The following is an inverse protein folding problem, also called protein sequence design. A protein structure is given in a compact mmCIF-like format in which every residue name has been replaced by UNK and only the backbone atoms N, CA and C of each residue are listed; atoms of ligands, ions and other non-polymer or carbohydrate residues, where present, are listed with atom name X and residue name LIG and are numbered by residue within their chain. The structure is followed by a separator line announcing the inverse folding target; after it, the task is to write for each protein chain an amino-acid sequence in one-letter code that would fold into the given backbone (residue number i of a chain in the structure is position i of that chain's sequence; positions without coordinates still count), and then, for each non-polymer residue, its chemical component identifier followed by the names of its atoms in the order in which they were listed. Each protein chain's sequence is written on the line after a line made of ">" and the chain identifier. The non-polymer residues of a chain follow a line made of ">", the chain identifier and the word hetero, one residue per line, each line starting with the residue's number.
data_IF_561027117901
#
_entry.id   IF_561027117901
#
_cell.length_a   1.000
_cell.length_b   1.000
_cell.length_c   1.000
_cell.angle_alpha   90.00
_cell.angle_beta   90.00
_cell.angle_gamma   90.00
#
_symmetry.space_group_name_H-M   'P 1'
#
loop_
_entity.id
_entity.type
_entity.pdbx_description
1 polymer ?
#
# COMPACT_ATOMS: atom_id res chain seq x y z
N UNK A 1 -40.37 -17.08 -58.89
CA UNK A 1 -40.75 -16.34 -58.11
C UNK A 1 -39.53 -16.31 -57.24
N UNK A 2 -38.55 -15.53 -57.30
CA UNK A 2 -36.93 -15.44 -56.54
C UNK A 2 -37.01 -15.35 -55.31
N UNK A 3 -37.01 -16.24 -53.81
CA UNK A 3 -37.00 -15.64 -52.81
C UNK A 3 -35.49 -15.50 -52.29
N UNK A 4 -34.84 -14.60 -51.84
CA UNK A 4 -33.64 -14.10 -51.81
C UNK A 4 -33.52 -13.93 -50.03
N UNK A 5 -32.05 -14.97 -50.00
CA UNK A 5 -31.42 -15.39 -48.87
C UNK A 5 -31.10 -13.90 -48.37
N UNK A 6 -31.32 -13.34 -47.07
CA UNK A 6 -31.01 -11.98 -46.11
C UNK A 6 -29.93 -12.65 -45.17
N UNK A 7 -28.82 -12.89 -44.61
CA UNK A 7 -28.11 -12.86 -43.69
C UNK A 7 -28.24 -11.55 -42.60
N UNK A 8 -28.70 -11.85 -41.22
CA UNK A 8 -28.33 -10.68 -40.22
C UNK A 8 -26.88 -10.59 -40.45
N UNK A 9 -26.89 -9.37 -39.88
CA UNK A 9 -25.37 -8.88 -39.40
C UNK A 9 -25.32 -8.69 -38.16
N UNK A 10 -24.19 -9.56 -37.65
CA UNK A 10 -23.14 -9.48 -36.38
C UNK A 10 -22.49 -8.53 -36.62
N UNK A 11 -22.76 -7.28 -35.31
CA UNK A 11 -21.69 -6.43 -35.26
C UNK A 11 -21.28 -6.55 -34.14
N UNK A 12 -20.22 -7.30 -34.60
CA UNK A 12 -18.76 -7.22 -33.75
C UNK A 12 -18.41 -6.43 -33.52
N UNK A 13 -18.58 -5.66 -32.08
CA UNK A 13 -18.16 -4.44 -31.38
C UNK A 13 -16.65 -4.54 -31.31
N UNK A 14 -15.62 -4.28 -32.20
CA UNK A 14 -13.83 -4.23 -31.59
C UNK A 14 -14.09 -3.39 -30.33
N UNK A 15 -13.87 -3.77 -29.50
CA UNK A 15 -12.98 -3.23 -28.22
C UNK A 15 -11.49 -2.69 -28.67
N UNK A 16 -11.15 -1.66 -29.11
CA UNK A 16 -9.84 -1.10 -29.68
C UNK A 16 -9.04 -0.60 -27.72
N UNK A 17 -8.44 -1.97 -27.42
CA UNK A 17 -7.69 -2.10 -26.11
C UNK A 17 -6.92 -1.29 -27.25
N UNK A 18 -6.95 0.16 -26.26
CA UNK A 18 -6.11 1.30 -25.85
C UNK A 18 -4.41 0.76 -25.49
N UNK A 19 -3.89 0.17 -25.67
CA UNK A 19 -2.28 0.38 -25.55
C UNK A 19 -2.08 1.76 -25.25
N UNK A 20 -1.87 2.20 -24.21
CA UNK A 20 -1.35 3.53 -23.43
C UNK A 20 0.24 3.38 -23.55
N UNK A 21 0.95 3.60 -24.90
CA UNK A 21 2.33 3.57 -24.68
C UNK A 21 2.96 4.44 -23.78
N UNK A 22 3.01 4.56 -22.31
CA UNK A 22 3.46 5.26 -21.37
C UNK A 22 4.68 5.68 -21.91
N UNK A 23 4.80 7.12 -22.42
CA UNK A 23 6.63 7.57 -22.20
C UNK A 23 6.72 7.45 -21.01
N UNK A 24 8.01 6.64 -21.12
CA UNK A 24 8.81 6.49 -19.78
C UNK A 24 9.00 7.77 -19.65
N UNK A 25 9.18 8.28 -18.31
CA UNK A 25 9.49 9.66 -17.71
C UNK A 25 10.63 9.43 -17.38
N UNK A 26 11.36 10.58 -17.93
CA UNK A 26 13.06 10.94 -18.04
C UNK A 26 13.25 10.70 -16.43
N UNK A 27 14.33 9.94 -15.83
CA UNK A 27 14.60 10.53 -13.92
C UNK A 27 15.27 11.67 -14.17
N UNK A 28 14.44 12.61 -13.57
CA UNK A 28 15.13 14.22 -12.91
C UNK A 28 16.48 13.76 -12.11
N UNK A 29 16.13 12.74 -10.66
CA UNK A 29 17.28 13.20 -10.09
C UNK A 29 17.21 11.41 -9.33
N UNK A 30 18.81 11.02 -9.20
CA UNK A 30 18.74 9.64 -8.76
C UNK A 30 19.76 9.83 -7.19
N UNK A 31 19.05 9.19 -6.19
CA UNK A 31 19.50 9.20 -4.83
C UNK A 31 19.49 7.57 -4.46
N UNK A 32 21.07 7.82 -4.01
CA UNK A 32 21.29 6.39 -3.67
C UNK A 32 21.66 5.89 -2.44
N UNK A 33 21.18 5.02 -1.33
CA UNK A 33 21.11 5.33 0.08
C UNK A 33 22.45 4.65 0.08
N UNK A 34 22.95 5.05 1.15
CA UNK A 34 24.06 4.44 1.50
C UNK A 34 24.24 3.74 3.42
N UNK A 35 23.65 4.88 3.95
CA UNK A 35 23.61 4.50 5.57
C UNK A 35 22.30 3.69 5.70
N UNK A 36 22.31 3.66 7.00
CA UNK A 36 21.01 2.86 7.85
C UNK A 36 20.12 3.57 8.60
N UNK A 37 20.95 4.66 9.29
CA UNK A 37 20.54 5.65 9.98
C UNK A 37 19.33 6.55 9.91
N UNK A 38 18.71 6.66 10.75
CA UNK A 38 17.21 7.68 9.87
C UNK A 38 17.86 9.20 10.73
N UNK A 39 18.13 9.80 9.37
CA UNK A 39 18.70 11.45 9.84
C UNK A 39 18.37 12.49 8.95
N UNK A 40 17.61 13.30 8.97
CA UNK A 40 17.26 14.33 7.94
C UNK A 40 18.32 14.67 6.97
N UNK A 41 18.17 15.28 5.73
CA UNK A 41 18.98 15.85 4.90
C UNK A 41 19.63 17.00 5.67
N UNK A 42 21.23 17.43 5.50
CA UNK A 42 21.44 19.08 5.79
C UNK A 42 21.20 19.92 5.20
N UNK A 43 20.93 20.07 4.08
CA UNK A 43 20.94 20.87 3.08
C UNK A 43 19.98 20.72 2.09
N UNK A 44 18.27 20.44 2.40
CA UNK A 44 17.61 20.46 1.43
C UNK A 44 16.95 21.43 0.48
N UNK A 45 17.09 20.62 -0.77
CA UNK A 45 17.04 21.21 -2.12
C UNK A 45 18.23 21.54 -2.90
N UNK A 46 19.04 20.94 -2.23
CA UNK A 46 20.88 21.43 -3.12
C UNK A 46 20.78 20.09 -4.01
N UNK A 47 19.66 19.51 -3.83
CA UNK A 47 19.66 18.11 -5.00
C UNK A 47 21.08 17.03 -4.84
N UNK A 48 21.69 17.24 -3.24
CA UNK A 48 22.79 16.18 -2.88
C UNK A 48 22.00 15.60 -1.45
N UNK A 49 22.14 14.13 -1.61
CA UNK A 49 21.60 13.75 -0.58
C UNK A 49 22.60 13.31 0.25
N UNK A 50 22.56 14.35 1.52
CA UNK A 50 23.87 14.38 2.42
C UNK A 50 23.60 14.47 4.13
N UNK A 51 23.32 13.88 4.60
CA UNK A 51 23.19 14.04 6.00
C UNK A 51 24.12 14.84 7.43
N UNK A 52 25.80 14.83 6.66
CA UNK A 52 26.19 15.79 7.38
C UNK A 52 26.94 16.39 6.32
N UNK A 53 27.66 17.64 5.78
CA UNK A 53 28.56 18.29 5.33
C UNK A 53 30.04 18.48 5.92
N UNK A 54 30.43 17.56 6.66
CA UNK A 54 31.55 17.29 7.39
C UNK A 54 32.46 16.62 6.72
N UNK A 55 31.74 14.98 6.80
CA UNK A 55 32.02 14.03 6.29
C UNK A 55 32.45 14.15 4.82
N UNK A 56 33.45 13.48 4.23
CA UNK A 56 34.29 13.58 3.35
C UNK A 56 32.75 12.36 2.42
N UNK A 57 32.16 12.77 1.62
CA UNK A 57 31.55 11.53 0.86
C UNK A 57 29.55 12.26 0.92
N UNK A 58 28.80 11.74 0.22
CA UNK A 58 27.49 12.15 0.67
C UNK A 58 27.03 10.87 2.18
N UNK A 59 27.00 11.30 3.03
CA UNK A 59 25.95 10.27 3.96
C UNK A 59 24.81 9.95 3.53
N UNK A 60 24.12 9.64 2.79
CA UNK A 60 22.97 9.33 1.59
C UNK A 60 22.10 8.82 2.96
N UNK A 61 20.91 9.19 3.89
CA UNK A 61 19.81 7.93 4.44
C UNK A 61 18.42 8.31 3.48
N UNK A 62 17.90 7.11 4.06
CA UNK A 62 16.64 6.94 3.22
C UNK A 62 15.67 8.42 3.22
N UNK A 63 15.48 8.76 4.67
CA UNK A 63 15.02 9.96 4.84
C UNK A 63 15.60 11.46 4.16
N UNK A 64 17.03 11.10 3.75
CA UNK A 64 17.11 12.70 3.55
C UNK A 64 17.36 12.40 1.52
N UNK A 65 16.81 10.76 1.28
CA UNK A 65 16.86 10.89 -0.29
C UNK A 65 15.43 11.20 -0.92
N UNK A 66 14.56 10.68 0.49
CA UNK A 66 12.78 11.09 0.40
C UNK A 66 13.10 12.81 -0.02
N UNK A 67 13.91 13.42 0.96
CA UNK A 67 13.56 14.98 1.37
C UNK A 67 13.49 15.71 0.54
N UNK A 68 14.85 15.46 -0.04
CA UNK A 68 15.65 15.87 -1.28
C UNK A 68 14.17 15.84 -2.84
N UNK A 69 13.84 14.50 -2.67
CA UNK A 69 12.82 13.75 -4.01
C UNK A 69 11.82 14.97 -3.41
N UNK A 70 11.48 15.31 -2.28
CA UNK A 70 10.44 16.12 -1.88
C UNK A 70 10.28 17.93 -2.17
N UNK A 71 11.89 18.00 -2.55
CA UNK A 71 11.73 19.42 -3.20
C UNK A 71 11.69 19.32 -4.51
N UNK A 72 12.03 18.13 -5.28
CA UNK A 72 11.87 18.36 -6.79
C UNK A 72 10.08 17.45 -7.06
N UNK A 73 9.65 18.86 -8.17
CA UNK A 73 8.43 18.26 -8.55
C UNK A 73 8.42 17.23 -9.44
N UNK A 74 9.79 16.77 -10.47
CA UNK A 74 9.88 15.65 -11.57
C UNK A 74 9.89 14.91 -10.91
N UNK A 75 9.92 13.72 -12.40
CA UNK A 75 10.20 11.88 -11.36
C UNK A 75 11.28 11.80 -11.47
N UNK A 76 11.90 11.08 -9.87
CA UNK A 76 12.76 11.00 -8.97
C UNK A 76 13.00 9.41 -8.77
N UNK A 77 13.86 9.03 -8.39
CA UNK A 77 14.37 7.33 -8.38
C UNK A 77 15.27 7.42 -7.43
N UNK A 78 14.62 6.66 -6.18
CA UNK A 78 15.54 6.31 -5.30
C UNK A 78 15.73 5.00 -4.69
N UNK A 79 16.91 4.41 -5.18
CA UNK A 79 17.74 2.97 -4.96
C UNK A 79 18.28 3.16 -3.52
N UNK A 80 18.02 1.76 -3.11
CA UNK A 80 18.16 1.42 -1.62
C UNK A 80 18.67 0.12 -1.79
N UNK A 81 20.28 -0.06 -1.46
CA UNK A 81 21.23 -1.22 -0.94
C UNK A 81 20.24 -2.36 0.03
N UNK A 82 20.70 -3.73 0.01
CA UNK A 82 20.82 -4.70 0.87
C UNK A 82 20.86 -3.81 1.74
N UNK A 83 19.91 -4.10 2.98
CA UNK A 83 20.33 -3.79 4.49
C UNK A 83 19.18 -3.43 5.17
N UNK A 84 19.33 -3.40 6.82
CA UNK A 84 18.35 -3.23 7.73
C UNK A 84 18.52 -1.17 7.63
N UNK A 85 17.40 -0.47 7.12
CA UNK A 85 17.07 1.09 7.41
C UNK A 85 16.06 1.18 8.55
N UNK A 86 16.59 1.40 9.45
CA UNK A 86 15.38 1.84 10.81
C UNK A 86 15.11 3.19 10.91
N UNK A 87 13.50 3.10 10.69
CA UNK A 87 12.46 4.32 10.71
C UNK A 87 12.84 4.78 12.15
N UNK A 88 12.97 5.70 12.91
CA UNK A 88 13.27 6.06 14.47
C UNK A 88 12.54 6.99 14.84
N UNK A 89 11.90 8.15 13.83
CA UNK A 89 11.32 9.19 13.95
C UNK A 89 10.13 8.70 13.51
N UNK A 90 9.21 10.01 12.91
CA UNK A 90 8.00 10.13 12.26
C UNK A 90 8.25 9.28 10.84
N UNK A 91 7.41 8.70 10.38
CA UNK A 91 6.86 8.37 8.98
C UNK A 91 7.26 9.17 8.14
N UNK A 92 7.98 8.06 7.09
CA UNK A 92 8.80 8.81 6.14
C UNK A 92 7.89 9.76 4.93
N UNK A 93 7.44 11.06 4.66
CA UNK A 93 6.52 11.59 4.48
C UNK A 93 6.85 11.69 2.73
N UNK A 94 6.01 11.37 2.02
CA UNK A 94 6.44 11.41 0.46
C UNK A 94 4.94 12.65 -0.28
N UNK A 95 5.69 13.44 -0.72
CA UNK A 95 4.67 14.73 -0.65
C UNK A 95 4.60 15.12 -2.15
N UNK A 96 5.29 15.07 -2.88
CA UNK A 96 5.11 15.49 -4.39
C UNK A 96 5.72 14.61 -5.48
N UNK A 97 5.32 14.65 -6.29
CA UNK A 97 6.14 14.45 -7.76
C UNK A 97 5.80 12.67 -8.16
N UNK A 98 5.83 12.06 -9.48
CA UNK A 98 6.01 10.34 -9.04
C UNK A 98 7.34 10.57 -8.86
N UNK A 99 7.75 9.34 -7.74
CA UNK A 99 8.93 8.70 -6.94
C UNK A 99 9.35 7.23 -7.33
N UNK A 100 9.95 7.07 -7.73
CA UNK A 100 10.05 5.50 -7.55
C UNK A 100 11.10 4.92 -6.51
N UNK A 101 10.53 4.16 -5.87
CA UNK A 101 12.00 3.74 -4.52
C UNK A 101 12.05 2.00 -5.30
N UNK A 102 13.46 1.58 -5.27
CA UNK A 102 13.98 0.25 -5.24
C UNK A 102 14.63 0.16 -4.34
N UNK A 103 14.26 -1.02 -3.89
CA UNK A 103 14.85 -2.34 -3.46
C UNK A 103 16.51 -2.70 -4.24
N UNK A 104 17.10 -3.87 -3.28
CA UNK A 104 17.57 -4.39 -3.84
C UNK A 104 17.69 -5.72 -4.58
N UNK A 105 18.10 -6.12 -5.49
CA UNK A 105 17.64 -6.94 -6.55
C UNK A 105 17.09 -8.69 -6.07
N UNK A 106 18.28 -9.00 -5.07
CA UNK A 106 17.99 -10.04 -4.39
C UNK A 106 16.89 -10.00 -3.29
N UNK A 107 16.35 -9.25 -2.76
CA UNK A 107 15.21 -8.62 -1.79
C UNK A 107 16.77 -7.97 -0.79
N UNK A 108 16.15 -7.63 0.48
CA UNK A 108 17.03 -7.82 1.58
C UNK A 108 16.97 -6.35 2.09
N UNK A 109 16.26 -5.53 1.36
CA UNK A 109 16.26 -4.08 1.80
C UNK A 109 15.13 -3.99 2.36
N UNK A 110 15.20 -3.84 3.86
CA UNK A 110 14.23 -3.71 4.87
C UNK A 110 13.99 -2.40 5.35
N UNK A 111 12.99 -1.38 5.52
CA UNK A 111 12.39 -0.81 6.43
C UNK A 111 11.83 -1.11 7.43
N UNK A 112 12.59 -1.18 8.66
CA UNK A 112 11.90 -1.16 9.77
C UNK A 112 11.76 -0.23 11.03
N UNK A 113 10.67 -0.25 11.75
CA UNK A 113 10.43 0.92 12.59
C UNK A 113 10.60 0.87 13.83
N UNK A 114 11.49 -0.41 14.16
CA UNK A 114 12.30 -0.59 15.36
C UNK A 114 10.92 -0.09 16.45
N UNK A 115 11.80 0.40 17.33
CA UNK A 115 10.89 1.20 18.42
C UNK A 115 10.21 2.58 18.41
N UNK A 116 9.68 2.64 17.07
CA UNK A 116 9.23 4.14 16.81
C UNK A 116 7.57 4.14 17.17
N UNK A 117 6.76 4.59 17.39
CA UNK A 117 5.35 4.37 17.35
C UNK A 117 4.58 5.26 16.56
N UNK A 118 5.38 4.78 14.58
CA UNK A 118 5.09 5.46 13.94
C UNK A 118 5.20 4.28 12.58
N UNK A 119 4.02 4.81 11.43
CA UNK A 119 4.21 4.07 10.32
C UNK A 119 5.55 4.44 9.86
N UNK A 120 5.71 3.86 8.73
CA UNK A 120 6.78 3.93 7.84
C UNK A 120 6.96 4.82 6.57
N UNK A 121 5.47 4.70 5.97
CA UNK A 121 5.66 5.82 4.65
C UNK A 121 4.33 6.37 4.99
N UNK A 122 4.48 7.42 4.59
CA UNK A 122 2.75 8.39 4.30
C UNK A 122 3.24 8.94 3.00
N UNK A 123 1.91 8.33 1.84
CA UNK A 123 2.37 8.92 0.49
C UNK A 123 0.72 9.84 1.12
N UNK A 124 1.43 11.22 0.65
CA UNK A 124 0.09 12.61 0.79
C UNK A 124 -0.53 12.55 -0.34
N UNK A 125 -1.56 12.98 -0.38
CA UNK A 125 -2.53 13.22 -1.79
C UNK A 125 -1.58 14.25 -2.82
N UNK A 126 -1.86 13.44 -3.91
CA UNK A 126 -1.26 14.21 -5.23
C UNK A 126 -0.04 14.02 -5.27
N UNK A 127 0.39 12.84 -4.40
CA UNK A 127 1.95 12.09 -4.30
C UNK A 127 1.55 10.71 -5.48
N UNK A 128 2.70 10.62 -6.47
CA UNK A 128 2.26 9.25 -7.51
C UNK A 128 3.89 8.13 -6.84
N UNK A 129 3.42 7.22 -6.44
CA UNK A 129 4.51 6.18 -5.69
C UNK A 129 4.81 4.78 -6.54
N UNK A 130 5.78 4.51 -6.91
CA UNK A 130 5.96 2.99 -6.90
C UNK A 130 6.93 2.69 -6.91
N UNK A 131 6.73 1.40 -5.38
CA UNK A 131 7.87 1.38 -4.83
C UNK A 131 8.21 -0.35 -5.10
N UNK A 132 8.97 -0.86 -5.03
CA UNK A 132 9.52 -2.53 -5.55
C UNK A 132 10.52 -2.88 -4.63
N UNK A 133 10.15 -4.34 -4.36
CA UNK A 133 11.78 -5.05 -3.62
C UNK A 133 11.94 -4.75 -2.40
N UNK A 134 10.69 -4.38 -1.49
CA UNK A 134 11.02 -3.83 -0.18
C UNK A 134 10.22 -4.83 0.89
N UNK A 135 10.98 -5.03 2.31
CA UNK A 135 10.50 -5.26 3.04
C UNK A 135 9.83 -4.54 4.33
N UNK A 136 8.95 -4.22 3.99
CA UNK A 136 8.84 -3.07 5.35
C UNK A 136 7.91 -3.95 6.80
N UNK A 137 8.64 -3.51 7.69
CA UNK A 137 8.18 -4.62 8.88
C UNK A 137 8.27 -3.60 10.47
N UNK A 138 8.07 -4.22 11.44
CA UNK A 138 7.78 -3.22 12.95
C UNK A 138 7.16 -2.11 12.96
N UNK A 139 6.38 -1.54 11.60
CA UNK A 139 5.92 -0.15 11.46
C UNK A 139 4.70 -0.15 12.69
N UNK A 140 4.87 1.06 13.89
CA UNK A 140 3.59 0.79 14.52
C UNK A 140 2.62 2.01 14.49
N UNK A 141 2.33 2.51 12.93
CA UNK A 141 1.13 3.29 12.87
C UNK A 141 0.35 3.84 14.16
N UNK A 142 0.69 5.21 14.49
CA UNK A 142 0.35 5.88 15.71
C UNK A 142 -0.72 6.90 15.46
N UNK A 143 -0.74 7.83 16.99
CA UNK A 143 -1.53 8.77 16.46
C UNK A 143 -0.99 9.87 17.22
N UNK A 144 -0.67 10.87 15.65
CA UNK A 144 -0.31 12.43 15.72
C UNK A 144 -0.88 12.96 16.25
N UNK A 145 -0.63 14.48 16.94
CA UNK A 145 -1.46 15.49 17.52
C UNK A 145 -2.09 16.56 16.25
N UNK A 146 -1.62 16.27 14.93
CA UNK A 146 -1.46 16.97 13.65
C UNK A 146 -2.67 16.27 13.37
N UNK A 147 -2.10 15.01 12.62
CA UNK A 147 -2.97 14.00 11.70
C UNK A 147 -4.13 12.83 12.32
N UNK A 148 -4.41 12.89 13.47
CA UNK A 148 -5.30 11.97 14.14
C UNK A 148 -4.22 10.52 14.34
N UNK A 149 -5.63 9.78 14.74
CA UNK A 149 -4.64 7.89 14.90
C UNK A 149 -5.42 7.66 13.58
N UNK A 150 -5.61 8.24 12.15
CA UNK A 150 -5.73 7.37 10.96
C UNK A 150 -4.23 7.20 10.31
N UNK A 151 -3.68 5.92 10.87
CA UNK A 151 -2.53 5.76 9.83
C UNK A 151 -2.59 4.42 9.91
N UNK A 152 -1.91 3.53 8.98
CA UNK A 152 -1.64 2.27 8.70
C UNK A 152 -0.09 1.82 9.63
N UNK A 153 -0.29 0.39 9.62
CA UNK A 153 1.03 0.14 10.34
C UNK A 153 2.25 0.11 9.79
N UNK A 154 2.20 0.00 8.39
CA UNK A 154 3.73 0.25 7.93
C UNK A 154 3.39 1.51 6.89
N UNK A 155 2.02 1.28 5.98
CA UNK A 155 1.69 2.42 5.20
C UNK A 155 0.66 2.92 5.34
N UNK A 156 0.70 4.36 5.23
CA UNK A 156 -0.62 5.33 4.90
C UNK A 156 -1.06 5.72 3.48
N UNK A 157 -1.43 5.31 2.62
CA UNK A 157 -1.46 6.00 1.37
C UNK A 157 -3.02 6.95 1.17
N UNK A 158 -2.90 8.34 0.84
CA UNK A 158 -3.62 8.95 0.50
C UNK A 158 -3.36 9.61 -0.47
N UNK A 159 -2.81 9.53 -1.48
CA UNK A 159 -1.59 9.53 -3.06
C UNK A 159 -2.13 8.04 -3.91
N UNK A 160 -1.70 8.04 -4.60
CA UNK A 160 -1.45 6.81 -5.70
C UNK A 160 -0.14 5.78 -5.47
N UNK A 161 -0.24 5.07 -4.84
CA UNK A 161 0.66 4.01 -4.84
C UNK A 161 0.25 3.25 -5.36
N UNK A 162 1.82 1.97 -6.19
CA UNK A 162 2.23 0.70 -7.04
C UNK A 162 3.49 0.23 -5.79
N UNK A 163 2.74 -0.75 -5.50
CA UNK A 163 3.69 -1.87 -4.42
C UNK A 163 3.82 -2.90 -5.53
N UNK A 164 5.16 -3.25 -5.47
CA UNK A 164 5.20 -4.69 -6.42
C UNK A 164 6.44 -5.45 -5.45
N UNK A 165 6.68 -7.20 -5.54
CA UNK A 165 7.54 -7.77 -5.29
C UNK A 165 8.07 -7.44 -3.64
N UNK A 166 6.72 -7.20 -3.13
CA UNK A 166 7.35 -6.52 -1.75
C UNK A 166 6.63 -7.50 -0.38
N UNK A 167 7.37 -6.81 0.99
CA UNK A 167 6.61 -8.04 2.05
C UNK A 167 6.18 -6.66 2.56
N UNK A 168 4.94 -6.89 3.49
CA UNK A 168 4.86 -5.96 4.47
C UNK A 168 4.33 -7.03 5.45
N UNK A 169 5.11 -7.07 6.73
CA UNK A 169 5.16 -8.06 7.72
C UNK A 169 5.10 -7.68 8.98
N UNK A 170 4.78 -7.91 10.38
CA UNK A 170 4.71 -7.94 11.59
C UNK A 170 4.81 -6.50 11.86
N UNK A 171 3.54 -5.85 11.21
CA UNK A 171 3.50 -4.47 11.07
C UNK A 171 1.69 -4.23 12.57
N UNK A 172 1.49 -3.43 12.62
CA UNK A 172 0.27 -3.01 14.38
C UNK A 172 0.22 -1.65 14.49
N UNK A 173 -0.71 -1.83 14.70
CA UNK A 173 -1.88 -0.27 14.83
C UNK A 173 -2.87 -0.77 15.47
N UNK A 174 -3.12 0.23 16.37
CA UNK A 174 -4.41 0.22 17.15
C UNK A 174 -5.36 0.31 16.79
N UNK A 175 -5.67 1.04 15.10
CA UNK A 175 -6.84 1.55 14.30
C UNK A 175 -6.43 1.02 13.49
N UNK A 176 -6.75 1.29 11.85
CA UNK A 176 -7.37 0.32 10.92
C UNK A 176 -6.09 0.56 9.86
N UNK A 177 -5.77 -0.81 9.27
CA UNK A 177 -4.85 -1.58 8.44
C UNK A 177 -3.43 -1.88 9.08
N UNK A 178 -3.64 -3.07 9.57
CA UNK A 178 -2.33 -3.27 10.49
C UNK A 178 -1.19 -3.48 9.23
N UNK A 179 -1.14 -3.48 7.85
CA UNK A 179 -0.04 -2.96 6.96
C UNK A 179 -0.42 -2.09 6.30
N UNK A 180 -1.75 -1.59 5.79
CA UNK A 180 -1.98 -0.58 4.94
C UNK A 180 -3.33 -0.24 5.45
N UNK A 181 -2.89 1.35 5.87
CA UNK A 181 -4.23 2.05 5.51
C UNK A 181 -4.28 2.91 4.06
N UNK A 182 -5.37 2.18 3.55
CA UNK A 182 -5.55 2.83 1.91
C UNK A 182 -6.80 3.91 2.04
N UNK A 183 -6.92 5.13 1.70
CA UNK A 183 -7.34 6.21 1.53
C UNK A 183 -7.88 6.90 -0.05
N UNK A 184 -6.99 6.49 -0.84
CA UNK A 184 -7.27 6.82 -2.17
C UNK A 184 -6.72 5.26 -3.42
N UNK A 185 -5.58 5.83 -4.00
CA UNK A 185 -5.55 4.59 -4.99
C UNK A 185 -4.49 3.44 -4.75
N UNK A 186 -4.68 2.44 -4.84
CA UNK A 186 -3.56 1.21 -3.97
C UNK A 186 -3.51 0.38 -5.27
N UNK A 187 -2.59 0.44 -5.73
CA UNK A 187 -2.30 -1.23 -6.73
C UNK A 187 -1.27 -2.11 -5.89
N UNK A 188 -1.83 -3.38 -5.64
CA UNK A 188 -0.80 -3.94 -5.18
C UNK A 188 -0.15 -5.45 -6.63
N UNK A 189 0.78 -5.56 -6.40
CA UNK A 189 1.04 -7.15 -7.57
C UNK A 189 2.59 -7.54 -7.12
N UNK A 190 1.80 -9.62 -6.89
CA UNK A 190 3.19 -9.82 -5.99
C UNK A 190 3.80 -9.73 -4.73
N UNK A 191 3.00 -9.12 -4.08
CA UNK A 191 3.06 -8.58 -2.78
C UNK A 191 2.56 -9.45 -1.60
N UNK A 192 3.43 -10.12 -0.49
CA UNK A 192 3.22 -10.91 1.13
C UNK A 192 2.53 -9.44 1.70
N UNK A 193 1.68 -9.83 2.52
CA UNK A 193 1.35 -9.25 3.54
C UNK A 193 0.77 -10.06 4.52
N UNK A 194 1.69 -10.38 5.61
CA UNK A 194 1.84 -11.23 6.89
C UNK A 194 1.72 -11.18 7.86
N UNK A 195 1.03 -11.21 8.76
CA UNK A 195 1.57 -11.32 10.21
C UNK A 195 0.85 -10.08 11.29
N UNK A 196 0.57 -9.08 10.18
CA UNK A 196 0.01 -7.88 10.42
C UNK A 196 -1.18 -7.96 11.31
N UNK A 197 -1.60 -6.40 12.22
CA UNK A 197 -2.31 -6.60 13.35
C UNK A 197 -3.37 -5.10 13.44
N UNK A 198 -4.30 -5.08 13.27
CA UNK A 198 -5.08 -3.92 13.58
C UNK A 198 -5.95 -4.16 14.63
N UNK A 199 -6.11 -2.81 15.78
CA UNK A 199 -7.10 -3.21 16.84
C UNK A 199 -8.54 -2.73 15.94
N UNK A 200 -8.63 -2.52 15.32
CA UNK A 200 -10.07 -2.47 14.72
C UNK A 200 -10.46 -3.28 13.31
N UNK A 201 -10.07 -2.30 12.00
CA UNK A 201 -10.60 -3.29 11.04
C UNK A 201 -9.36 -3.60 10.08
N UNK A 202 -9.31 -4.44 9.26
CA UNK A 202 -8.46 -4.22 8.30
C UNK A 202 -7.20 -5.12 8.66
N UNK A 203 -7.06 -5.99 9.21
CA UNK A 203 -5.46 -6.25 10.13
C UNK A 203 -4.56 -6.69 9.29
N UNK A 204 -4.26 -7.05 7.98
CA UNK A 204 -3.71 -6.37 6.70
C UNK A 204 -3.87 -5.72 6.42
N UNK A 205 -4.72 -5.19 5.43
CA UNK A 205 -5.37 -3.86 4.58
C UNK A 205 -6.70 -3.27 4.95
N UNK A 206 -6.46 -2.00 5.28
CA UNK A 206 -7.72 -1.31 5.34
C UNK A 206 -7.81 -0.87 4.23
N UNK A 207 -8.75 -0.40 3.02
CA UNK A 207 -9.38 0.48 2.15
C UNK A 207 -10.72 1.19 2.46
N UNK A 208 -10.58 2.36 2.25
CA UNK A 208 -11.82 3.06 2.45
C UNK A 208 -11.86 4.61 1.13
N UNK A 209 -13.05 4.43 0.73
CA UNK A 209 -13.25 5.60 -0.25
C UNK A 209 -13.42 7.16 1.16
N UNK A 210 -12.20 7.91 0.99
CA UNK A 210 -12.57 8.73 1.60
C UNK A 210 -13.03 10.30 0.78
N UNK A 211 -12.36 11.15 0.92
CA UNK A 211 -12.65 12.80 0.57
C UNK A 211 -12.71 12.53 -0.81
N UNK A 212 -11.76 11.43 -1.79
CA UNK A 212 -11.44 11.77 -3.08
C UNK A 212 -11.65 9.52 -3.30
N UNK A 213 -12.65 9.70 -4.59
CA UNK A 213 -12.93 8.22 -5.38
C UNK A 213 -11.05 7.41 -5.44
N UNK A 214 -11.01 6.53 -4.77
CA UNK A 214 -9.78 5.30 -4.79
C UNK A 214 -9.97 4.28 -5.35
N UNK A 215 -9.50 3.65 -5.88
CA UNK A 215 -9.64 2.14 -6.06
C UNK A 215 -8.49 1.53 -5.78
N UNK A 216 -9.13 -0.06 -5.28
CA UNK A 216 -7.77 -1.46 -4.56
C UNK A 216 -7.88 -2.03 -5.93
N UNK A 217 -6.41 -2.32 -6.37
CA UNK A 217 -6.01 -3.47 -7.20
C UNK A 217 -5.17 -4.11 -6.22
N UNK A 218 -5.57 -5.35 -6.53
CA UNK A 218 -4.99 -6.77 -6.11
C UNK A 218 -4.57 -7.83 -6.75
N UNK A 219 -3.29 -7.86 -6.98
CA UNK A 219 -3.27 -9.05 -8.36
C UNK A 219 -1.84 -10.01 -7.47
N UNK A 220 -2.02 -11.35 -7.58
CA UNK A 220 -0.91 -12.24 -7.52
C UNK A 220 -0.33 -12.03 -6.20
N UNK A 221 -0.93 -11.29 -4.94
CA UNK A 221 -0.83 -11.00 -3.89
C UNK A 221 -1.49 -12.01 -2.82
N UNK A 222 0.02 -12.65 -1.67
CA UNK A 222 -0.89 -13.37 -0.57
C UNK A 222 -1.20 -12.41 0.90
N UNK A 223 -2.19 -12.58 1.07
CA UNK A 223 -2.77 -11.95 2.54
C UNK A 223 -2.84 -13.23 3.44
N UNK A 224 -2.41 -13.10 4.41
CA UNK A 224 -2.10 -13.97 5.34
C UNK A 224 -1.48 -14.04 6.94
N UNK A 225 -2.31 -14.74 7.72
CA UNK A 225 -1.75 -14.82 9.28
C UNK A 225 -2.41 -13.10 9.92
N UNK A 226 -2.85 -12.32 9.21
CA UNK A 226 -3.56 -10.89 9.75
C UNK A 226 -4.74 -11.05 10.82
N UNK A 227 -4.40 -10.04 11.69
CA UNK A 227 -5.46 -10.52 12.99
C UNK A 227 -5.50 -8.80 12.88
N UNK A 228 -7.06 -8.78 13.36
CA UNK A 228 -8.16 -7.62 13.34
C UNK A 228 -9.21 -7.76 14.58
N UNK A 229 -10.29 -7.14 14.35
CA UNK A 229 -11.42 -7.38 15.10
C UNK A 229 -12.68 -7.39 13.88
N UNK A 230 -12.34 -6.74 12.69
CA UNK A 230 -12.94 -7.44 11.62
C UNK A 230 -12.23 -7.33 10.06
N UNK A 231 -12.49 -7.98 9.32
CA UNK A 231 -11.46 -7.91 8.22
C UNK A 231 -10.11 -8.43 8.50
N UNK A 232 -10.03 -9.74 8.98
CA UNK A 232 -8.86 -9.97 9.39
C UNK A 232 -7.42 -9.83 8.39
N UNK A 233 -7.83 -10.46 7.23
CA UNK A 233 -6.51 -9.83 6.20
C UNK A 233 -7.35 -8.78 5.48
N UNK A 234 -8.22 -8.30 4.94
CA UNK A 234 -8.94 -6.90 3.93
C UNK A 234 -10.12 -6.47 4.32
N UNK A 235 -9.95 -5.44 4.60
CA UNK A 235 -11.40 -4.68 4.94
C UNK A 235 -11.79 -3.37 3.62
N UNK A 236 -13.17 -3.37 3.05
CA UNK A 236 -12.90 -3.18 2.08
C UNK A 236 -14.39 -2.04 2.48
N UNK A 237 -14.21 -0.59 2.19
CA UNK A 237 -15.83 0.52 2.45
C UNK A 237 -15.63 1.09 1.44
N UNK A 238 -16.78 1.24 0.66
CA UNK A 238 -17.19 2.50 0.24
C UNK A 238 -16.06 2.83 -1.20
N UNK A 239 -15.05 1.77 -1.56
CA UNK A 239 -14.55 2.02 -3.07
C UNK A 239 -14.11 0.76 -3.70
N UNK A 240 -14.45 0.96 -4.77
CA UNK A 240 -14.03 -0.24 -5.97
C UNK A 240 -12.83 -0.67 -6.05
N UNK A 241 -13.08 -2.21 -5.93
CA UNK A 241 -11.92 -3.17 -5.85
C UNK A 241 -11.64 -4.64 -6.61
N UNK A 242 -10.94 -4.79 -7.37
CA UNK A 242 -10.57 -5.70 -7.99
C UNK A 242 -9.16 -6.50 -8.16
N UNK A 243 -9.56 -8.04 -6.79
CA UNK A 243 -8.83 -8.71 -6.74
C UNK A 243 -9.20 -9.90 -7.53
N UNK A 244 -7.35 -9.95 -8.59
CA UNK A 244 -7.29 -10.98 -9.38
C UNK A 244 -6.01 -12.23 -8.69
N UNK A 245 -6.09 -13.42 -8.58
CA UNK A 245 -5.47 -14.49 -8.54
C UNK A 245 -4.56 -13.91 -6.83
N UNK A 246 -5.92 -14.10 -6.26
CA UNK A 246 -5.45 -12.96 -4.82
C UNK A 246 -5.55 -14.56 -3.87
N UNK A 247 -4.35 -14.76 -2.62
CA UNK A 247 -4.48 -16.15 -1.44
C UNK A 247 -4.62 -15.06 -0.41
N UNK A 248 -5.89 -15.54 0.53
CA UNK A 248 -6.40 -14.51 1.54
C UNK A 248 -6.37 -15.85 2.19
N UNK A 249 -5.33 -16.30 3.02
CA UNK A 249 -5.52 -17.71 4.20
C UNK A 249 -5.50 -17.51 5.32
N UNK A 250 -5.77 -17.85 6.62
CA UNK A 250 -5.16 -18.02 7.82
C UNK A 250 -5.50 -16.17 8.04
N UNK A 251 -6.43 -16.05 8.00
CA UNK A 251 -6.37 -14.58 8.79
C UNK A 251 -7.40 -14.35 9.78
N UNK A 252 -7.46 -13.86 10.51
CA UNK A 252 -8.73 -13.73 11.92
C UNK A 252 -9.16 -12.76 12.33
N UNK A 253 -10.23 -12.88 12.45
CA UNK A 253 -11.23 -12.09 13.49
C UNK A 253 -12.05 -11.69 14.34
N UNK A 254 -11.63 -11.42 15.67
CA UNK A 254 -11.46 -11.39 16.96
C UNK A 254 -12.64 -10.43 17.66
N UNK A 255 -13.40 -9.76 16.66
CA UNK A 255 -14.27 -9.05 17.45
C UNK A 255 -13.98 -7.99 18.32
N UNK A 256 -14.66 -6.93 18.39
CA UNK A 256 -14.85 -5.86 19.81
C UNK A 256 -16.21 -5.38 20.35
N UNK A 257 -16.74 -5.38 21.53
CA UNK A 257 -18.27 -4.50 21.86
C UNK A 257 -18.30 -3.22 20.47
N UNK A 258 -17.34 -2.99 20.36
CA UNK A 258 -17.80 -1.65 19.02
C UNK A 258 -17.39 -1.83 17.83
N UNK A 259 -17.19 -3.17 17.20
CA UNK A 259 -17.14 -3.81 16.08
C UNK A 259 -17.61 -5.51 15.89
N UNK A 260 -18.44 -5.26 15.74
CA UNK A 260 -19.44 -6.98 15.43
C UNK A 260 -18.37 -7.87 14.93
N UNK A 261 -17.55 -8.55 15.05
CA UNK A 261 -16.69 -9.29 14.31
C UNK A 261 -17.00 -10.01 12.80
N UNK A 262 -16.54 -9.05 11.68
CA UNK A 262 -17.00 -9.24 10.12
C UNK A 262 -15.64 -10.29 9.89
N UNK A 263 -15.82 -11.10 8.52
CA UNK A 263 -14.66 -11.35 7.61
C UNK A 263 -13.73 -11.78 8.27
N UNK A 264 -13.75 -12.86 8.56
CA UNK A 264 -11.56 -13.41 8.73
C UNK A 264 -10.98 -12.82 7.93
N UNK A 265 -10.98 -13.34 6.61
CA UNK A 265 -10.39 -13.22 5.01
C UNK A 265 -10.90 -11.78 5.01
N UNK A 266 -11.68 -11.49 4.08
CA UNK A 266 -12.57 -10.16 3.52
C UNK A 266 -14.22 -9.79 4.31
N UNK A 267 -14.07 -8.15 4.27
CA UNK A 267 -14.93 -7.55 5.11
C UNK A 267 -15.54 -6.61 3.60
N UNK A 268 -16.16 -6.76 3.20
CA UNK A 268 -17.19 -5.75 2.66
C UNK A 268 -18.25 -4.46 3.19
N UNK A 269 -18.13 -3.36 3.43
CA UNK A 269 -19.41 -2.62 3.97
C UNK A 269 -19.02 -1.32 2.90
N UNK A 270 -20.91 -1.08 2.23
CA UNK A 270 -21.13 0.35 2.04
C UNK A 270 -21.66 1.14 3.49
N UNK A 271 -21.13 2.47 3.49
CA UNK A 271 -22.03 3.42 3.64
C UNK A 271 -22.59 4.60 3.11
N UNK A 272 -22.14 4.67 2.14
CA UNK A 272 -22.71 5.88 0.86
C UNK A 272 -22.29 5.11 -0.66
N UNK A 273 -22.90 5.01 -1.14
CA UNK A 273 -23.13 5.16 -2.45
C UNK A 273 -23.24 3.74 -3.01
N UNK A 274 -22.81 3.09 -4.28
CA UNK A 274 -22.53 2.55 -5.36
C UNK A 274 -21.03 2.20 -5.57
N UNK A 275 -20.46 0.94 -4.98
CA UNK A 275 -19.11 0.63 -5.54
C UNK A 275 -19.20 -1.09 -5.67
N UNK A 276 -18.14 -1.18 -6.65
CA UNK A 276 -17.81 -2.70 -7.43
C UNK A 276 -16.61 -3.67 -6.06
N UNK A 277 -17.06 -4.42 -5.53
CA UNK A 277 -15.81 -5.81 -5.78
C UNK A 277 -15.95 -6.81 -6.47
N UNK A 278 -14.82 -7.09 -7.53
CA UNK A 278 -14.92 -7.87 -8.00
C UNK A 278 -13.65 -8.92 -7.76
N UNK A 279 -14.01 -9.99 -7.61
CA UNK A 279 -13.59 -11.36 -7.41
C UNK A 279 -12.73 -12.30 -8.25
N UNK A 280 -11.75 -12.55 -8.72
CA UNK A 280 -11.65 -13.39 -10.06
C UNK A 280 -10.38 -14.42 -9.41
N UNK A 281 -10.56 -15.66 -9.56
CA UNK A 281 -9.07 -16.72 -9.50
C UNK A 281 -8.49 -16.57 -8.05
N UNK A 282 -9.38 -16.40 -7.31
CA UNK A 282 -8.93 -16.51 -5.87
C UNK A 282 -9.19 -17.12 -4.91
N UNK A 283 -8.70 -17.25 -3.63
CA UNK A 283 -8.48 -18.33 -2.64
C UNK A 283 -8.72 -18.08 -1.52
N UNK A 284 -9.90 -18.26 -0.45
CA UNK A 284 -10.12 -18.04 0.97
C UNK A 284 -9.94 -19.15 1.69
N UNK A 285 -8.93 -19.09 2.08
CA UNK A 285 -8.91 -20.76 3.07
C UNK A 285 -8.58 -20.55 4.82
N UNK A 286 -9.16 -21.06 5.12
CA UNK A 286 -8.63 -21.40 6.76
C UNK A 286 -8.62 -19.75 7.49
N UNK A 287 -9.26 -19.12 7.06
CA UNK A 287 -9.95 -17.42 7.93
C UNK A 287 -10.69 -17.75 8.30
N UNK A 288 -10.90 -17.33 9.90
CA UNK A 288 -11.42 -17.60 11.10
C UNK A 288 -12.01 -15.99 11.56
N UNK A 289 -13.56 -15.97 11.52
CA UNK A 289 -14.29 -15.08 12.34
C UNK A 289 -14.77 -15.79 13.59
N UNK A 290 -15.07 -14.72 14.48
CA UNK A 290 -15.42 -15.44 15.88
C UNK A 290 -17.20 -15.37 15.84
N UNK A 291 -17.52 -14.21 14.79
CA UNK A 291 -19.06 -13.53 14.70
C UNK A 291 -19.74 -14.13 13.41
N UNK A 292 -19.20 -13.52 12.20
CA UNK A 292 -20.10 -13.95 11.09
C UNK A 292 -19.05 -13.67 10.09
N UNK A 293 -18.94 -14.54 8.87
CA UNK A 293 -18.03 -14.80 7.95
C UNK A 293 -16.43 -15.52 8.17
N UNK A 294 -16.08 -16.41 7.88
CA UNK A 294 -14.90 -16.69 8.36
C UNK A 294 -14.17 -16.43 6.89
N UNK A 295 -14.47 -16.82 6.03
CA UNK A 295 -13.89 -16.44 4.48
C UNK A 295 -14.50 -14.67 4.17
N UNK A 296 -15.61 -14.87 3.91
CA UNK A 296 -16.12 -13.45 3.68
C UNK A 296 -17.04 -13.01 4.10
N UNK A 297 -17.42 -11.69 4.63
CA UNK A 297 -18.38 -11.15 5.18
C UNK A 297 -19.01 -10.15 4.45
N UNK A 298 -20.49 -9.40 4.01
CA UNK A 298 -20.67 -8.31 2.90
C UNK A 298 -21.79 -7.66 3.41
N UNK A 299 -22.08 -6.36 4.12
CA UNK A 299 -23.40 -5.60 4.46
C UNK A 299 -23.33 -4.01 3.92
N UNK A 300 -24.79 -3.72 3.95
CA UNK A 300 -25.27 -2.36 3.07
C UNK A 300 -25.12 -1.81 4.35
#
# INVERSE_FOLDING_TARGET
>A
MRLRIILPFVLVALLASAWQLSVAAAVSAIYTVNMTADLPDANLGDGICDTDLVTSGSQCSFRAAVEEANVNPNYDLIGIPAGTFTISGDAIEIITGSLEIRGALNGGTILDGATSDSGLLFVRHGAVVTATRLTLQNGQGGCFPVYGCAMGGAITNLGELSLSDSTLRQNRVSTNGGAIMNGHHLTLEGVLIEGNWAGQVGGGIYSAGYTFPGVLIVRNTVIQDNISSGGGGLYIADTDAFLDNVEIVHNAAFGTPAHNSYGGGLTVKSSSGSFTVSIQNSLFADNYSEASGGALFSSN
#
